data_IF_554013617719
#
_entry.id   IF_554013617719
#
_cell.length_a   1.000
_cell.length_b   1.000
_cell.length_c   1.000
_cell.angle_alpha   90.00
_cell.angle_beta   90.00
_cell.angle_gamma   90.00
#
_symmetry.space_group_name_H-M   'P 1'
#
loop_
_entity.id
_entity.type
_entity.pdbx_description
1 polymer ?
#
# COMPACT_ATOMS: atom_id res chain seq x y z
N UNK A 1 -71.97 12.77 8.90
CA UNK A 1 -70.53 13.00 9.26
C UNK A 1 -69.54 11.61 8.86
N UNK A 2 -69.18 11.40 8.23
CA UNK A 2 -67.99 10.19 8.04
C UNK A 2 -66.77 10.35 8.66
N UNK A 3 -66.20 9.07 9.83
CA UNK A 3 -64.48 9.47 10.18
C UNK A 3 -63.28 9.51 9.34
N UNK A 4 -62.79 10.42 9.20
CA UNK A 4 -61.69 10.79 8.24
C UNK A 4 -60.67 9.64 9.27
N UNK A 5 -59.88 8.52 9.02
CA UNK A 5 -58.90 7.63 9.16
C UNK A 5 -57.79 8.10 8.97
N UNK A 6 -56.55 9.00 9.78
CA UNK A 6 -55.83 9.33 9.67
C UNK A 6 -54.91 8.22 9.84
N UNK A 7 -53.95 7.95 8.71
CA UNK A 7 -53.29 6.84 8.77
C UNK A 7 -52.34 7.33 9.09
N UNK A 8 -50.99 7.08 9.72
CA UNK A 8 -49.81 7.70 10.62
C UNK A 8 -49.04 6.98 9.86
N UNK A 9 -47.75 7.63 8.73
CA UNK A 9 -47.07 6.63 8.47
C UNK A 9 -45.84 6.89 9.68
N UNK A 10 -45.33 5.79 9.99
CA UNK A 10 -44.42 5.73 10.26
C UNK A 10 -43.12 5.82 9.49
N UNK A 11 -42.02 7.04 9.49
CA UNK A 11 -40.44 6.60 8.57
C UNK A 11 -40.12 6.39 9.30
N UNK A 12 -39.99 4.47 8.88
CA UNK A 12 -38.52 3.61 9.11
C UNK A 12 -37.18 4.41 9.09
N UNK A 13 -36.50 4.74 9.87
CA UNK A 13 -34.79 5.01 9.47
C UNK A 13 -34.49 3.89 8.78
N UNK A 14 -33.78 4.35 7.69
CA UNK A 14 -33.39 3.15 7.65
C UNK A 14 -31.95 2.73 8.80
N UNK A 15 -32.26 1.51 9.10
CA UNK A 15 -31.32 1.03 9.85
C UNK A 15 -29.56 0.99 9.38
N UNK A 16 -28.76 2.22 9.71
CA UNK A 16 -27.72 1.98 9.14
C UNK A 16 -27.11 0.94 9.38
N UNK A 17 -26.39 0.40 8.03
CA UNK A 17 -25.11 -1.12 8.68
C UNK A 17 -24.52 -0.49 9.48
N UNK A 18 -24.36 -1.23 10.03
CA UNK A 18 -23.13 -1.70 11.06
C UNK A 18 -22.15 -1.94 10.10
N UNK A 19 -21.57 -0.89 9.36
CA UNK A 19 -20.91 -1.05 7.83
C UNK A 19 -19.42 -0.59 8.38
N UNK A 20 -18.79 -1.69 8.18
CA UNK A 20 -17.42 -2.24 8.75
C UNK A 20 -16.84 -0.77 9.60
N UNK A 21 -17.24 -1.68 10.82
CA UNK A 21 -16.53 -0.18 11.73
C UNK A 21 -14.95 -0.10 12.06
N UNK A 22 -14.34 0.99 12.52
CA UNK A 22 -12.83 0.59 12.06
C UNK A 22 -12.49 -0.03 13.55
N UNK A 23 -13.38 -0.21 14.43
CA UNK A 23 -12.72 -0.86 15.65
C UNK A 23 -12.75 -2.35 15.17
N UNK A 24 -13.49 -3.18 14.22
CA UNK A 24 -13.59 -4.21 13.64
C UNK A 24 -11.73 -4.61 12.64
N UNK A 25 -11.91 -3.58 12.12
CA UNK A 25 -10.62 -3.35 10.82
C UNK A 25 -9.53 -3.17 11.92
N UNK A 26 -9.73 -2.73 12.78
CA UNK A 26 -8.39 -2.54 13.47
C UNK A 26 -7.88 -4.07 14.29
N UNK A 27 -8.82 -4.72 14.72
CA UNK A 27 -8.95 -6.15 15.06
C UNK A 27 -8.88 -7.31 14.21
N UNK A 28 -9.09 -6.85 12.91
CA UNK A 28 -8.63 -7.68 11.88
C UNK A 28 -7.27 -7.82 11.67
N UNK A 29 -6.79 -6.71 11.07
CA UNK A 29 -5.12 -5.90 11.16
C UNK A 29 -4.31 -6.71 12.54
N UNK A 30 -5.09 -6.40 13.53
CA UNK A 30 -4.49 -7.37 14.65
C UNK A 30 -4.19 -8.60 14.65
N UNK A 31 -4.87 -9.82 13.84
CA UNK A 31 -5.12 -10.88 13.82
C UNK A 31 -4.83 -11.61 11.88
N UNK A 32 -4.34 -10.50 11.51
CA UNK A 32 -3.32 -10.66 10.35
C UNK A 32 -1.66 -10.39 10.98
N UNK A 33 -1.41 -9.45 12.07
CA UNK A 33 -0.08 -9.41 12.38
C UNK A 33 0.18 -10.54 13.19
N UNK A 34 -0.70 -10.46 14.07
CA UNK A 34 -0.59 -12.29 14.96
C UNK A 34 -0.24 -13.18 14.24
N UNK A 35 -1.07 -13.56 13.23
CA UNK A 35 -0.90 -14.52 12.26
C UNK A 35 0.71 -14.68 11.96
N UNK A 36 0.76 -13.54 11.12
CA UNK A 36 2.25 -13.40 10.21
C UNK A 36 3.84 -13.63 11.55
N UNK A 37 3.48 -12.71 12.65
CA UNK A 37 4.38 -13.10 13.68
C UNK A 37 4.83 -14.60 13.91
N UNK A 38 3.56 -15.45 14.27
CA UNK A 38 3.93 -16.61 14.94
C UNK A 38 3.84 -17.86 13.72
N UNK A 39 4.13 -16.99 12.33
CA UNK A 39 3.65 -18.22 11.21
C UNK A 39 2.74 -19.03 10.96
N UNK A 40 1.83 -18.90 11.24
CA UNK A 40 0.58 -19.54 11.69
C UNK A 40 -0.76 -18.22 11.00
N UNK A 41 -1.72 -19.63 10.26
CA UNK A 41 -2.56 -18.44 9.74
C UNK A 41 -3.76 -19.05 10.70
N UNK A 42 -3.98 -19.37 12.07
CA UNK A 42 -4.69 -19.40 12.77
C UNK A 42 -5.70 -18.43 13.00
N UNK A 43 -5.47 -17.25 13.40
CA UNK A 43 -5.96 -16.04 13.78
C UNK A 43 -6.50 -15.46 12.82
N UNK A 44 -6.08 -15.23 11.72
CA UNK A 44 -6.38 -14.64 10.31
C UNK A 44 -8.01 -15.62 10.39
N UNK A 45 -7.75 -16.99 9.87
CA UNK A 45 -8.76 -17.85 9.51
C UNK A 45 -10.18 -17.80 10.78
N UNK A 46 -9.91 -17.17 11.35
CA UNK A 46 -11.01 -16.92 12.38
C UNK A 46 -12.12 -15.93 11.87
N UNK A 47 -11.57 -15.18 10.57
CA UNK A 47 -12.21 -14.35 10.58
C UNK A 47 -13.18 -14.57 8.92
N UNK A 48 -12.89 -15.90 8.45
CA UNK A 48 -13.51 -16.28 7.32
C UNK A 48 -14.78 -16.87 8.02
N UNK A 49 -15.88 -16.75 6.70
CA UNK A 49 -17.25 -18.01 6.73
C UNK A 49 -17.07 -18.90 7.16
N UNK A 50 -18.04 -19.23 8.35
CA UNK A 50 -18.30 -21.13 7.95
C UNK A 50 -19.22 -21.51 6.70
N UNK A 51 -19.61 -20.64 5.83
CA UNK A 51 -20.02 -21.29 4.24
C UNK A 51 -18.72 -21.06 3.24
N UNK A 52 -19.35 -21.89 2.17
CA UNK A 52 -17.95 -21.56 0.94
C UNK A 52 -18.23 -20.60 0.86
N UNK A 53 -16.92 -19.53 0.63
CA UNK A 53 -16.26 -18.37 0.64
C UNK A 53 -15.66 -18.92 -0.56
N UNK A 54 -15.71 -17.36 -1.75
CA UNK A 54 -14.84 -16.79 -2.71
C UNK A 54 -13.63 -16.45 -2.00
N UNK A 55 -12.97 -16.59 -0.98
CA UNK A 55 -12.14 -16.24 -0.24
C UNK A 55 -10.60 -16.64 -0.95
N UNK A 56 -10.06 -15.35 -1.30
CA UNK A 56 -9.06 -15.47 -2.28
C UNK A 56 -7.79 -15.19 -1.09
N UNK A 57 -6.44 -15.46 -1.43
CA UNK A 57 -5.49 -15.28 -0.75
C UNK A 57 -4.21 -15.27 -2.06
N UNK A 58 -3.73 -13.90 -2.51
CA UNK A 58 -2.20 -13.75 -3.60
C UNK A 58 -1.41 -13.19 -2.17
N UNK A 59 0.07 -13.41 -3.40
CA UNK A 59 1.10 -13.06 -2.79
C UNK A 59 1.39 -12.40 -4.73
N UNK A 60 2.25 -11.20 -4.49
CA UNK A 60 2.48 -10.50 -5.80
C UNK A 60 1.99 -11.24 -6.79
N UNK A 61 0.36 -10.74 -6.87
CA UNK A 61 -0.54 -10.90 -8.24
C UNK A 61 -0.97 -12.68 -8.40
N UNK A 62 -0.31 -13.01 -7.64
CA UNK A 62 -0.02 -14.70 -7.99
C UNK A 62 -1.05 -15.51 -6.06
N UNK A 63 -2.04 -15.78 -7.19
CA UNK A 63 -3.32 -16.95 -6.51
C UNK A 63 -2.40 -18.42 -5.30
N UNK A 64 -2.65 -18.31 -4.34
CA UNK A 64 -2.10 -18.93 -3.48
C UNK A 64 -3.27 -19.89 -2.78
N UNK A 65 -3.18 -21.28 -3.69
CA UNK A 65 -4.75 -21.98 -2.78
C UNK A 65 -4.41 -22.89 -1.61
N UNK A 66 -2.81 -23.32 -1.19
CA UNK A 66 -2.89 -23.87 0.03
C UNK A 66 -2.54 -22.61 0.21
N UNK A 67 -2.80 -21.30 0.63
CA UNK A 67 -2.40 -20.43 1.70
C UNK A 67 -2.00 -20.52 3.14
N UNK A 68 -2.54 -21.60 3.60
CA UNK A 68 -2.68 -22.19 4.74
C UNK A 68 -0.72 -22.59 5.22
N UNK A 69 0.01 -23.24 4.10
CA UNK A 69 0.93 -23.92 3.97
C UNK A 69 1.94 -23.13 3.13
N UNK A 70 1.25 -22.47 2.20
CA UNK A 70 2.66 -21.88 1.15
C UNK A 70 2.67 -20.90 1.09
N UNK A 71 1.82 -19.71 1.79
CA UNK A 71 1.99 -18.49 1.94
C UNK A 71 3.08 -18.08 2.82
N UNK A 72 3.59 -16.70 2.83
CA UNK A 72 4.28 -16.35 3.55
C UNK A 72 3.74 -15.88 5.42
N UNK A 73 2.43 -16.02 5.32
CA UNK A 73 1.83 -16.51 6.70
C UNK A 73 2.45 -17.73 7.15
N UNK A 74 2.47 -18.63 6.70
CA UNK A 74 3.35 -19.58 7.02
C UNK A 74 4.31 -19.99 7.38
N UNK A 75 5.23 -18.95 7.67
CA UNK A 75 6.73 -18.58 7.85
C UNK A 75 6.88 -17.46 8.89
N UNK A 76 7.25 -17.69 10.41
CA UNK A 76 7.06 -16.63 10.97
C UNK A 76 8.33 -15.31 10.87
N UNK A 77 7.74 -14.15 10.92
CA UNK A 77 8.90 -13.29 10.93
C UNK A 77 8.91 -12.34 12.37
N UNK A 78 9.67 -12.02 12.25
CA UNK A 78 10.27 -10.66 13.43
C UNK A 78 9.62 -9.49 13.06
N UNK A 79 8.28 -8.86 13.69
CA UNK A 79 7.90 -7.50 13.02
C UNK A 79 8.64 -6.60 13.83
N UNK A 80 9.71 -5.91 13.20
CA UNK A 80 10.71 -4.38 13.64
C UNK A 80 9.40 -3.30 13.43
N UNK A 81 8.31 -2.84 12.42
CA UNK A 81 7.81 -1.98 12.33
C UNK A 81 6.67 -2.44 11.66
N UNK A 82 5.28 -1.96 12.18
CA UNK A 82 4.20 -1.98 11.53
C UNK A 82 3.43 -0.67 11.09
N UNK A 83 2.64 -0.27 9.79
CA UNK A 83 1.61 0.67 10.31
C UNK A 83 0.67 0.26 9.35
N UNK A 84 -0.74 0.46 9.68
CA UNK A 84 -2.10 0.02 9.08
C UNK A 84 -3.07 1.34 9.27
N UNK A 85 -3.25 1.39 7.85
CA UNK A 85 -5.10 2.14 7.38
C UNK A 85 -6.50 1.57 7.37
N UNK A 86 -7.20 2.14 7.60
CA UNK A 86 -8.88 1.33 7.72
C UNK A 86 -9.76 2.15 6.89
N UNK A 87 -9.75 1.42 5.92
CA UNK A 87 -11.10 2.38 4.96
C UNK A 87 -12.69 1.13 5.27
N UNK A 88 -12.82 2.20 6.52
CA UNK A 88 -14.15 2.05 7.02
C UNK A 88 -15.68 1.70 5.18
N UNK A 89 -14.88 2.64 4.25
CA UNK A 89 -16.07 2.79 3.13
C UNK A 89 -16.07 1.68 2.60
N UNK A 90 -14.91 1.18 1.56
CA UNK A 90 -14.44 -0.30 0.74
C UNK A 90 -14.83 -1.52 1.85
N UNK A 91 -14.76 -1.30 3.66
CA UNK A 91 -14.30 -1.94 3.86
C UNK A 91 -13.19 -3.06 4.30
N UNK A 92 -12.11 -2.05 3.98
CA UNK A 92 -10.50 -2.90 3.88
C UNK A 92 -9.79 -2.48 4.56
N UNK A 93 -8.37 -2.88 4.60
CA UNK A 93 -7.42 -2.43 5.65
C UNK A 93 -6.32 -2.64 4.47
N UNK A 94 -5.34 -1.79 4.83
CA UNK A 94 -3.57 -2.22 4.56
C UNK A 94 -2.84 -2.11 5.45
N UNK A 95 -1.64 -2.70 5.26
CA UNK A 95 -0.56 -3.04 6.58
C UNK A 95 0.45 -2.90 5.69
N UNK A 96 1.44 -1.96 5.47
CA UNK A 96 2.87 -1.99 5.66
C UNK A 96 3.56 -2.44 6.68
N UNK A 97 4.33 -3.75 6.51
CA UNK A 97 4.97 -4.60 7.41
C UNK A 97 6.47 -4.61 6.97
N UNK A 98 7.43 -4.29 8.18
CA UNK A 98 8.96 -4.38 7.99
C UNK A 98 9.46 -5.20 9.05
N UNK A 99 10.31 -6.15 8.10
CA UNK A 99 10.74 -7.31 9.11
C UNK A 99 12.08 -7.53 8.49
N UNK A 100 13.15 -6.71 9.23
CA UNK A 100 14.48 -6.15 8.97
C UNK A 100 15.64 -6.78 9.59
N UNK A 101 14.67 -7.29 10.77
CA UNK A 101 15.72 -8.64 11.77
C UNK A 101 15.53 -9.79 11.92
N UNK A 102 14.38 -10.07 10.97
CA UNK A 102 14.84 -11.57 10.48
C UNK A 102 15.95 -11.96 9.84
N UNK A 103 15.90 -13.71 10.07
CA UNK A 103 17.21 -14.48 9.24
C UNK A 103 16.99 -13.91 7.71
N UNK A 104 15.68 -14.15 6.90
CA UNK A 104 15.23 -13.36 5.54
C UNK A 104 14.38 -12.36 5.82
N UNK A 105 15.42 -10.99 5.29
CA UNK A 105 14.33 -9.69 5.37
C UNK A 105 13.54 -9.79 4.66
N UNK A 106 12.05 -9.21 5.10
CA UNK A 106 10.95 -8.67 3.92
C UNK A 106 10.36 -6.76 4.00
N UNK A 107 10.29 -6.19 3.47
CA UNK A 107 8.65 -5.25 2.84
C UNK A 107 7.45 -5.92 2.46
N UNK A 108 6.79 -5.92 3.59
CA UNK A 108 5.34 -6.50 3.19
C UNK A 108 4.09 -5.03 2.63
N UNK A 109 3.48 -5.12 2.11
CA UNK A 109 2.50 -4.44 2.09
C UNK A 109 1.11 -5.38 1.51
N UNK A 110 0.15 -5.33 2.76
CA UNK A 110 -1.06 -6.20 2.62
C UNK A 110 -2.15 -5.30 2.76
N UNK A 111 -3.09 -5.80 1.84
CA UNK A 111 -4.58 -5.12 1.92
C UNK A 111 -5.42 -6.77 2.20
N UNK A 112 -6.65 -6.46 2.86
CA UNK A 112 -7.48 -6.76 3.44
C UNK A 112 -9.00 -6.77 2.67
N UNK A 113 -9.81 -7.24 2.19
CA UNK A 113 -10.95 -6.92 2.04
C UNK A 113 -12.03 -7.73 2.73
N UNK A 114 -13.13 -7.11 3.43
CA UNK A 114 -14.40 -8.02 3.78
C UNK A 114 -15.62 -7.99 3.60
N UNK A 115 -16.28 -9.25 3.13
CA UNK A 115 -17.95 -9.12 2.51
C UNK A 115 -18.64 -8.30 3.25
N UNK A 116 -20.03 -7.98 2.82
CA UNK A 116 -21.01 -7.88 3.85
C UNK A 116 -21.64 -7.98 4.83
N UNK A 117 -21.12 -9.54 5.00
CA UNK A 117 -21.23 -10.30 6.07
C UNK A 117 -19.98 -9.92 7.48
N UNK A 118 -19.19 -9.32 7.02
CA UNK A 118 -17.73 -8.93 7.45
C UNK A 118 -16.81 -9.90 7.48
N UNK A 119 -17.14 -11.11 7.01
CA UNK A 119 -16.53 -12.44 6.36
C UNK A 119 -14.73 -11.68 5.66
N UNK A 120 -13.86 -12.25 5.64
CA UNK A 120 -12.21 -11.66 4.77
C UNK A 120 -12.80 -12.39 3.84
N UNK A 121 -12.80 -11.67 2.88
CA UNK A 121 -12.94 -12.14 1.54
C UNK A 121 -11.66 -12.11 0.67
N UNK A 122 -10.90 -11.27 1.00
CA UNK A 122 -9.43 -11.67 0.18
C UNK A 122 -8.29 -11.00 1.23
N UNK A 123 -7.40 -11.81 1.16
CA UNK A 123 -6.16 -11.13 1.35
C UNK A 123 -5.10 -10.80 0.04
N UNK A 124 -4.59 -9.80 -0.08
CA UNK A 124 -3.41 -9.61 -1.33
C UNK A 124 -2.54 -8.83 -0.60
N UNK A 125 -0.80 -9.93 -1.10
CA UNK A 125 0.16 -8.48 -0.84
C UNK A 125 1.08 -8.68 -1.94
N UNK A 126 1.84 -7.80 -1.46
CA UNK A 126 3.00 -6.96 -2.03
C UNK A 126 3.75 -7.57 -1.37
N UNK A 127 5.03 -9.48 -1.13
CA UNK A 127 5.83 -9.49 -0.92
C UNK A 127 7.12 -9.25 -1.49
N UNK A 128 8.02 -8.17 -0.83
CA UNK A 128 9.25 -7.80 -1.16
C UNK A 128 10.32 -8.44 -0.28
N UNK A 129 11.48 -9.08 -1.54
CA UNK A 129 12.85 -9.38 -0.10
C UNK A 129 13.91 -9.06 -1.42
N UNK A 130 15.20 -9.72 -1.04
CA UNK A 130 16.33 -9.47 -1.73
C UNK A 130 16.33 -9.88 -2.81
N UNK A 131 16.61 -8.91 -3.57
CA UNK A 131 16.70 -9.09 -5.51
C UNK A 131 15.40 -8.17 -5.73
N UNK A 132 14.33 -8.17 -5.33
CA UNK A 132 13.19 -6.56 -5.98
C UNK A 132 14.22 -5.46 -5.44
N UNK A 133 12.70 -4.73 -6.44
CA UNK A 133 12.90 -3.30 -6.87
C UNK A 133 13.85 -2.56 -5.14
N UNK A 134 15.29 -2.37 -5.80
CA UNK A 134 15.78 -1.21 -4.56
C UNK A 134 15.88 -1.93 -3.34
N UNK A 135 15.19 -2.94 -2.86
CA UNK A 135 15.06 -3.77 -1.50
C UNK A 135 16.48 -3.76 -1.02
N UNK A 136 15.86 -2.99 0.92
CA UNK A 136 16.48 -2.94 1.73
C UNK A 136 15.88 -2.75 3.14
N UNK A 137 15.52 -3.90 3.52
CA UNK A 137 14.27 -3.39 4.85
C UNK A 137 14.92 -2.78 5.90
N UNK A 138 16.37 -2.91 5.99
CA UNK A 138 16.80 -2.07 7.16
C UNK A 138 16.95 -0.47 6.52
N UNK A 139 16.93 -0.25 5.15
CA UNK A 139 17.18 0.68 4.96
C UNK A 139 15.53 1.65 4.84
N UNK A 140 14.53 0.56 4.02
CA UNK A 140 13.38 1.31 4.51
C UNK A 140 12.64 1.66 6.22
N UNK A 141 13.08 0.35 7.70
CA UNK A 141 13.17 0.63 8.67
C UNK A 141 13.93 2.13 8.98
N UNK A 142 14.80 2.72 8.87
CA UNK A 142 15.53 3.49 9.40
C UNK A 142 14.77 4.86 8.69
N UNK A 143 14.55 4.94 7.38
CA UNK A 143 13.55 6.01 6.72
C UNK A 143 12.13 6.24 7.17
N UNK A 144 11.74 5.43 7.22
CA UNK A 144 10.31 5.43 8.02
C UNK A 144 10.02 5.68 9.45
N UNK A 145 10.54 4.80 10.48
CA UNK A 145 10.48 4.88 11.83
C UNK A 145 10.22 6.59 12.17
N UNK A 146 10.95 7.08 11.91
CA UNK A 146 10.73 8.44 12.68
C UNK A 146 9.57 9.57 12.30
N UNK A 147 8.91 9.19 11.19
CA UNK A 147 7.93 9.95 10.00
C UNK A 147 6.30 10.05 11.27
N UNK A 148 6.21 11.24 11.29
CA UNK A 148 5.10 11.76 12.09
C UNK A 148 3.55 11.18 11.20
N UNK A 149 3.42 10.46 11.48
CA UNK A 149 2.11 9.70 11.20
C UNK A 149 0.50 10.11 11.82
N UNK A 150 0.33 10.73 12.92
CA UNK A 150 -0.61 11.15 13.51
C UNK A 150 -1.82 11.45 12.88
N UNK A 151 -3.17 10.86 13.78
CA UNK A 151 -4.31 11.54 13.35
C UNK A 151 -4.68 12.53 12.61
N UNK A 152 -4.99 13.13 11.45
CA UNK A 152 -5.60 14.67 11.17
C UNK A 152 -6.49 14.77 12.00
N UNK A 153 -6.64 16.18 12.88
CA UNK A 153 -7.95 16.58 13.74
C UNK A 153 -9.45 16.72 12.60
N UNK A 154 -10.28 16.22 12.82
CA UNK A 154 -11.83 16.21 11.93
C UNK A 154 -11.66 17.57 11.13
N UNK A 155 -12.05 18.37 11.52
CA UNK A 155 -12.11 20.00 10.58
C UNK A 155 -10.74 19.88 9.72
N UNK A 156 -9.87 19.14 9.94
CA UNK A 156 -8.44 19.84 8.77
C UNK A 156 -8.29 18.02 8.17
N UNK A 157 -9.03 17.32 8.22
CA UNK A 157 -9.19 15.92 7.71
C UNK A 157 -9.64 16.71 5.79
N UNK A 158 -8.77 16.09 5.10
CA UNK A 158 -9.78 16.00 4.12
C UNK A 158 -10.58 15.06 2.71
N UNK A 159 -11.10 15.30 2.02
CA UNK A 159 -12.29 14.03 1.48
C UNK A 159 -11.33 13.03 0.71
N UNK A 160 -12.08 11.94 0.95
CA UNK A 160 -11.33 10.84 0.28
C UNK A 160 -10.87 10.87 -0.96
N UNK A 161 -11.80 11.28 -1.91
CA UNK A 161 -11.81 11.89 -3.27
C UNK A 161 -10.09 12.74 -3.36
N UNK A 162 -10.50 13.47 -2.18
CA UNK A 162 -8.63 14.58 -2.65
C UNK A 162 -7.60 13.70 -2.27
N UNK A 163 -7.89 12.71 -1.05
CA UNK A 163 -6.73 11.65 -0.43
C UNK A 163 -6.06 10.71 -1.88
N UNK A 164 -7.40 10.25 -2.56
CA UNK A 164 -7.19 9.31 -3.62
C UNK A 164 -6.70 10.15 -4.73
N UNK A 165 -7.10 11.69 -4.77
CA UNK A 165 -6.48 12.91 -5.81
C UNK A 165 -4.86 12.25 -5.78
N UNK A 166 -4.62 12.66 -4.64
CA UNK A 166 -2.48 12.46 -4.33
C UNK A 166 -2.24 11.12 -5.21
N UNK A 167 -2.69 9.83 -5.46
CA UNK A 167 -1.94 8.62 -6.00
C UNK A 167 -2.47 8.97 -7.19
N UNK A 168 -3.63 9.28 -7.75
CA UNK A 168 -3.84 9.71 -9.14
C UNK A 168 -3.11 10.58 -10.09
N UNK A 169 -2.67 11.58 -9.30
CA UNK A 169 -1.63 12.51 -9.93
C UNK A 169 -0.66 11.77 -10.11
N UNK A 170 0.26 11.48 -8.83
CA UNK A 170 1.01 10.46 -8.94
C UNK A 170 1.39 9.56 -10.13
N UNK A 171 0.84 8.81 -10.35
CA UNK A 171 0.44 7.69 -11.03
C UNK A 171 0.26 8.45 -12.75
N UNK A 172 -0.82 9.16 -12.94
CA UNK A 172 -0.97 9.77 -13.89
C UNK A 172 0.23 10.41 -14.56
N UNK A 173 1.16 11.10 -13.93
CA UNK A 173 2.38 12.05 -14.19
C UNK A 173 3.06 10.69 -15.27
N UNK A 174 3.37 9.49 -14.53
CA UNK A 174 3.87 8.58 -14.91
C UNK A 174 3.30 8.56 -17.05
N UNK A 175 2.46 8.72 -17.14
CA UNK A 175 1.73 8.60 -18.16
C UNK A 175 1.62 10.21 -19.08
N UNK A 176 1.98 10.97 -18.27
CA UNK A 176 2.17 12.33 -18.71
C UNK A 176 2.66 13.38 -18.05
N UNK A 177 3.63 14.15 -19.02
CA UNK A 177 4.64 15.25 -17.83
C UNK A 177 3.94 16.27 -17.69
N UNK A 178 2.60 16.83 -18.59
CA UNK A 178 1.91 17.72 -18.24
C UNK A 178 0.95 17.52 -16.69
N UNK A 179 0.89 16.59 -16.22
CA UNK A 179 0.45 16.09 -15.24
C UNK A 179 0.78 16.83 -14.16
N UNK A 180 0.83 17.58 -13.29
CA UNK A 180 1.35 17.98 -11.59
C UNK A 180 0.90 17.64 -10.68
N UNK A 181 1.78 16.82 -9.39
CA UNK A 181 1.79 16.11 -8.86
C UNK A 181 2.40 17.04 -7.27
N UNK A 182 0.73 17.30 -6.40
CA UNK A 182 1.30 18.06 -5.42
C UNK A 182 1.94 17.24 -4.33
N UNK A 183 3.02 17.69 -4.50
CA UNK A 183 4.27 17.00 -3.56
C UNK A 183 4.89 17.78 -3.14
N UNK A 184 4.75 17.81 -1.26
CA UNK A 184 5.28 18.58 -0.42
C UNK A 184 6.25 18.35 0.19
N UNK A 185 7.01 19.12 0.84
CA UNK A 185 8.20 18.67 1.74
C UNK A 185 7.46 17.46 2.41
N UNK A 186 8.81 16.36 2.83
CA UNK A 186 10.44 16.68 2.45
C UNK A 186 11.08 16.09 1.12
N UNK A 187 10.21 15.67 0.17
CA UNK A 187 10.12 15.77 -1.35
C UNK A 187 11.28 14.52 -1.61
N UNK A 188 10.25 13.45 -0.83
CA UNK A 188 11.22 12.32 -0.48
C UNK A 188 10.10 11.19 -1.04
N UNK A 189 10.72 10.35 -1.73
CA UNK A 189 10.08 9.04 -1.54
C UNK A 189 10.86 7.71 -1.12
N UNK A 190 10.68 6.95 -0.23
CA UNK A 190 11.29 5.74 0.07
C UNK A 190 10.91 4.70 -1.28
N UNK A 191 12.20 4.21 -1.75
CA UNK A 191 11.56 3.33 -3.08
C UNK A 191 12.66 1.80 -2.68
N UNK A 192 11.95 0.58 -2.47
CA UNK A 192 12.64 -0.66 -1.65
C UNK A 192 13.35 -0.03 -0.86
N UNK A 193 13.40 0.79 0.18
CA UNK A 193 14.24 1.06 1.33
C UNK A 193 15.71 1.91 1.16
N UNK A 194 15.69 2.62 -0.53
CA UNK A 194 16.05 3.94 -1.13
C UNK A 194 15.45 5.34 -0.58
N UNK A 195 16.49 6.22 -0.26
CA UNK A 195 15.79 7.28 0.02
C UNK A 195 15.72 8.56 -1.89
N UNK A 196 15.23 8.24 -2.25
CA UNK A 196 14.73 8.79 -3.48
C UNK A 196 14.19 10.48 -3.36
N UNK A 197 15.40 11.19 -3.27
CA UNK A 197 14.84 12.34 -3.12
C UNK A 197 14.86 13.61 -4.40
N UNK A 198 13.62 14.40 -4.04
CA UNK A 198 13.78 15.93 -4.93
C UNK A 198 14.33 17.24 -4.74
N UNK A 199 13.94 17.46 -4.91
CA UNK A 199 14.66 19.08 -5.09
C UNK A 199 12.91 19.89 -4.67
N UNK A 200 13.42 20.23 -3.56
CA UNK A 200 12.10 21.58 -3.15
C UNK A 200 12.45 22.90 -3.66
N UNK A 201 11.61 23.26 -4.66
CA UNK A 201 11.87 24.64 -5.42
C UNK A 201 10.62 25.79 -5.08
N UNK A 202 11.01 27.56 -5.22
CA UNK A 202 10.27 28.38 -4.63
C UNK A 202 9.48 28.82 -6.08
N UNK A 203 7.84 28.27 -6.23
CA UNK A 203 7.54 28.46 -7.63
C UNK A 203 7.49 30.47 -7.89
N UNK A 204 8.25 30.50 -8.49
CA UNK A 204 8.26 31.88 -9.23
C UNK A 204 7.16 32.67 -9.14
N UNK A 205 6.01 31.47 -10.29
CA UNK A 205 4.96 32.01 -10.85
C UNK A 205 3.48 32.16 -9.63
N UNK A 206 4.17 31.78 -8.51
CA UNK A 206 3.31 31.95 -7.65
C UNK A 206 3.28 32.51 -6.04
N UNK A 207 4.12 34.29 -6.64
CA UNK A 207 4.32 35.16 -5.51
C UNK A 207 5.25 34.29 -4.98
N UNK A 208 6.47 33.69 -5.11
CA UNK A 208 7.62 33.09 -4.67
C UNK A 208 7.35 32.71 -3.25
N UNK A 209 5.73 32.27 -3.46
CA UNK A 209 5.85 31.64 -1.45
C UNK A 209 5.19 30.13 -1.23
N UNK A 210 4.98 29.73 -2.56
CA UNK A 210 4.96 28.27 -2.82
C UNK A 210 5.81 27.78 -3.30
N UNK A 211 6.33 26.80 -2.36
CA UNK A 211 7.32 25.71 -2.92
C UNK A 211 6.27 24.60 -3.74
N UNK A 212 7.18 23.82 -4.63
CA UNK A 212 7.18 22.68 -5.29
C UNK A 212 8.10 21.54 -5.31
N UNK A 213 7.53 20.37 -5.07
CA UNK A 213 8.80 19.05 -4.91
C UNK A 213 8.51 18.75 -6.65
N UNK A 214 10.81 18.89 -7.03
CA UNK A 214 10.18 18.95 -8.03
C UNK A 214 11.86 17.35 -8.41
N UNK A 215 10.75 16.48 -8.83
CA UNK A 215 10.90 14.92 -8.89
C UNK A 215 11.31 14.71 -10.77
N UNK A 216 12.66 13.63 -10.65
CA UNK A 216 12.79 12.89 -11.99
C UNK A 216 12.00 11.66 -12.67
N UNK A 217 10.80 11.92 -13.37
CA UNK A 217 9.66 11.17 -13.98
C UNK A 217 10.42 10.34 -15.53
N UNK A 218 9.90 9.13 -15.06
CA UNK A 218 10.00 8.68 -16.39
C UNK A 218 8.34 8.96 -17.25
N UNK A 219 8.60 8.82 -18.64
CA UNK A 219 6.81 9.08 -19.15
C UNK A 219 6.68 8.29 -20.30
N UNK A 220 5.29 7.83 -20.31
CA UNK A 220 4.69 7.13 -21.26
C UNK A 220 4.43 5.72 -20.21
N UNK A 221 4.60 5.88 -19.28
CA UNK A 221 4.14 4.59 -18.53
C UNK A 221 3.16 5.07 -18.52
N UNK A 222 1.59 4.07 -18.79
CA UNK A 222 0.53 4.18 -18.54
C UNK A 222 0.04 2.72 -17.41
N UNK A 223 -0.43 3.64 -16.21
CA UNK A 223 -0.63 2.53 -14.61
C UNK A 223 -2.59 2.34 -14.78
N UNK A 224 -3.09 1.82 -15.31
CA UNK A 224 -4.45 1.93 -15.87
C UNK A 224 -5.18 1.24 -14.84
N UNK A 225 -4.86 0.05 -13.88
CA UNK A 225 -5.21 -1.00 -12.44
C UNK A 225 -4.68 -0.32 -11.12
N UNK A 226 -5.80 0.38 -10.81
CA UNK A 226 -5.28 0.84 -9.28
C UNK A 226 -6.47 0.53 -8.46
N UNK A 227 -5.71 -0.34 -7.56
CA UNK A 227 -6.84 -0.70 -6.19
C UNK A 227 -6.52 0.33 -4.76
N UNK A 228 -7.35 0.58 -4.51
CA UNK A 228 -6.85 1.44 -3.63
C UNK A 228 -7.68 0.89 -1.78
N UNK A 229 -7.20 1.68 -0.69
CA UNK A 229 -7.34 1.65 0.69
C UNK A 229 -7.62 2.56 0.75
N UNK A 230 -8.32 3.57 1.56
CA UNK A 230 -8.12 5.24 2.06
C UNK A 230 -8.86 5.31 2.95
N UNK A 231 -8.11 5.88 4.37
CA UNK A 231 -8.16 6.62 6.03
C UNK A 231 -8.16 7.61 5.81
N UNK A 232 -9.39 8.76 5.82
CA UNK A 232 -9.24 10.68 6.18
C UNK A 232 -8.77 10.42 7.28
N UNK A 233 -8.99 9.73 8.25
CA UNK A 233 -8.36 10.14 9.58
C UNK A 233 -6.84 10.36 9.51
N UNK A 234 -5.81 9.09 8.94
CA UNK A 234 -4.90 9.77 8.51
C UNK A 234 -4.47 10.27 7.40
N UNK A 235 -5.41 10.64 6.78
CA UNK A 235 -4.89 11.64 5.01
C UNK A 235 -4.59 10.33 4.27
N UNK A 236 -4.29 9.64 4.26
CA UNK A 236 -3.77 7.97 3.86
C UNK A 236 -4.32 7.56 2.73
N UNK A 237 -3.78 7.16 1.54
CA UNK A 237 -4.46 6.09 0.50
C UNK A 237 -2.82 4.94 0.30
N UNK A 238 -3.15 3.99 0.15
CA UNK A 238 -2.33 2.96 -0.66
C UNK A 238 -3.00 2.35 -1.87
N UNK A 239 -2.30 2.37 -2.76
CA UNK A 239 -3.11 2.04 -4.64
C UNK A 239 -2.02 0.37 -4.88
N UNK A 240 -2.70 -0.70 -4.66
CA UNK A 240 -1.88 -1.71 -5.30
C UNK A 240 -2.09 -1.83 -6.97
N UNK A 241 -0.97 -1.97 -7.22
CA UNK A 241 -1.21 -1.49 -9.08
C UNK A 241 -0.54 -2.99 -9.82
N UNK A 242 -0.71 -3.05 -11.08
CA UNK A 242 0.61 -3.59 -11.78
C UNK A 242 1.27 -2.82 -12.19
N UNK A 243 2.61 -2.70 -11.99
CA UNK A 243 3.32 -1.46 -12.73
C UNK A 243 4.34 -2.06 -14.34
N UNK A 244 3.79 -1.48 -15.27
CA UNK A 244 4.59 -2.03 -16.63
C UNK A 244 5.82 -1.63 -16.57
N UNK A 245 6.25 -2.94 -17.59
CA UNK A 245 7.52 -2.40 -17.37
C UNK A 245 9.00 -1.90 -16.34
N UNK A 246 8.49 -2.17 -15.25
CA UNK A 246 9.18 -2.21 -14.35
C UNK A 246 10.46 -3.23 -14.19
N UNK A 247 10.37 -4.69 -14.51
CA UNK A 247 11.29 -5.88 -14.63
C UNK A 247 10.76 -6.09 -16.08
N UNK A 248 12.75 -5.81 -16.60
CA UNK A 248 12.78 -5.68 -17.72
C UNK A 248 13.08 -7.26 -18.13
N UNK A 249 12.81 -8.47 -17.74
CA UNK A 249 13.00 -9.40 -18.38
C UNK A 249 11.44 -9.62 -18.63
N UNK A 250 10.58 -9.38 -18.38
CA UNK A 250 9.08 -9.35 -18.84
C UNK A 250 8.21 -8.08 -19.36
N UNK A 251 8.83 -7.38 -20.18
CA UNK A 251 8.00 -5.96 -20.71
C UNK A 251 6.64 -5.93 -20.93
N UNK A 252 6.45 -7.11 -21.23
CA UNK A 252 4.27 -7.13 -21.41
C UNK A 252 3.56 -7.46 -20.21
N UNK A 253 4.28 -7.61 -19.02
CA UNK A 253 3.60 -8.02 -17.82
C UNK A 253 3.91 -6.85 -16.88
N UNK A 254 3.20 -6.43 -16.00
CA UNK A 254 2.95 -5.68 -15.12
C UNK A 254 3.75 -6.05 -13.75
N UNK A 255 4.34 -5.55 -13.32
CA UNK A 255 4.85 -6.20 -11.93
C UNK A 255 4.07 -5.84 -10.56
N UNK A 256 3.85 -6.53 -9.82
CA UNK A 256 3.21 -6.11 -8.60
C UNK A 256 3.74 -5.57 -7.51
N UNK A 257 2.49 -4.29 -7.54
CA UNK A 257 3.81 -2.95 -7.00
C UNK A 257 2.50 -2.38 -6.13
N UNK A 258 2.93 -1.78 -5.02
CA UNK A 258 1.94 -1.45 -4.38
C UNK A 258 3.02 0.11 -3.76
N UNK A 259 1.52 1.37 -3.34
CA UNK A 259 2.66 2.60 -3.21
C UNK A 259 1.90 3.34 -2.01
N UNK A 260 2.13 3.68 -0.65
CA UNK A 260 1.52 3.71 0.36
C UNK A 260 2.04 5.75 0.47
N UNK A 261 0.84 6.28 0.73
CA UNK A 261 0.81 7.63 1.02
C UNK A 261 0.46 8.60 1.81
N UNK A 262 0.98 9.62 2.31
CA UNK A 262 0.08 10.17 3.22
C UNK A 262 0.00 11.66 2.69
N UNK A 263 -1.41 12.23 2.48
CA UNK A 263 -1.48 13.40 2.27
C UNK A 263 -1.42 14.58 3.50
N UNK A 264 -0.98 15.67 3.62
CA UNK A 264 -1.42 16.68 4.44
C UNK A 264 -1.42 18.09 3.96
N UNK A 265 -2.43 18.66 4.21
CA UNK A 265 -2.41 20.57 3.74
C UNK A 265 -2.04 20.60 1.91
N UNK A 266 -3.09 19.93 1.80
CA UNK A 266 -3.26 19.74 0.32
C UNK A 266 -2.55 18.79 -0.56
N UNK A 267 -1.16 18.30 0.19
CA UNK A 267 0.38 17.69 -0.64
C UNK A 267 0.31 16.48 -0.12
N UNK A 268 1.08 15.74 -1.01
CA UNK A 268 1.99 14.33 -0.70
C UNK A 268 2.81 14.90 0.40
N UNK A 269 2.88 14.56 1.66
CA UNK A 269 4.17 14.37 2.42
C UNK A 269 5.29 13.21 2.67
N UNK A 270 4.39 11.90 2.55
CA UNK A 270 5.33 10.83 2.37
C UNK A 270 5.03 9.49 1.47
N UNK A 271 5.78 9.38 0.70
CA UNK A 271 5.27 7.91 -0.07
C UNK A 271 6.29 6.99 -0.10
N UNK A 272 5.69 5.56 0.29
CA UNK A 272 6.65 4.33 -0.01
C UNK A 272 6.29 3.32 -0.73
N UNK A 273 7.01 2.47 -1.37
CA UNK A 273 6.83 1.64 -2.32
C UNK A 273 7.23 0.50 -1.85
N UNK A 274 6.79 -0.94 -2.77
CA UNK A 274 7.08 -2.29 -2.62
C UNK A 274 6.56 -2.78 -3.95
N UNK A 275 7.60 -3.19 -4.65
CA UNK A 275 7.76 -3.89 -5.56
C UNK A 275 8.48 -5.36 -5.77
N UNK A 276 7.70 -6.31 -6.33
CA UNK A 276 7.99 -7.41 -6.13
C UNK A 276 8.03 -8.04 -7.65
N UNK A 277 9.92 -7.97 -7.91
CA UNK A 277 10.38 -8.62 -9.46
C UNK A 277 10.38 -9.72 -9.71
N UNK A 278 9.99 -10.17 -10.60
CA UNK A 278 9.97 -11.74 -11.16
C UNK A 278 11.84 -11.93 -11.04
N UNK A 279 12.63 -11.52 -11.67
CA UNK A 279 14.03 -11.67 -11.34
C UNK A 279 14.83 -10.55 -10.43
N UNK A 280 15.87 -11.23 -10.08
CA UNK A 280 17.08 -10.49 -9.10
C UNK A 280 17.28 -9.37 -10.21
N UNK A 281 17.62 -7.73 -9.32
CA UNK A 281 17.34 -6.55 -9.94
C UNK A 281 16.30 -5.87 -10.79
N UNK A 282 15.37 -6.79 -10.79
CA UNK A 282 14.22 -6.84 -12.07
C UNK A 282 14.66 -6.32 -13.67
N UNK A 283 15.62 -7.35 -14.10
CA UNK A 283 16.27 -7.05 -15.15
C UNK A 283 17.11 -5.94 -15.66
N UNK A 284 17.64 -5.23 -14.53
CA UNK A 284 18.84 -4.57 -14.32
C UNK A 284 20.13 -4.67 -14.03
N UNK A 285 20.05 -6.00 -13.37
CA UNK A 285 21.67 -6.48 -13.19
C UNK A 285 22.67 -6.50 -14.58
N UNK A 286 24.01 -5.18 -14.40
CA UNK A 286 24.50 -4.84 -15.44
C UNK A 286 24.35 -3.50 -15.56
N UNK A 287 22.71 -3.14 -15.40
CA UNK A 287 22.98 -1.65 -16.28
C UNK A 287 23.24 -0.69 -14.93
N UNK A 288 24.28 -0.02 -14.71
CA UNK A 288 24.67 1.13 -13.99
C UNK A 288 23.38 2.44 -13.80
N UNK A 289 21.82 2.13 -13.19
CA UNK A 289 21.82 3.58 -12.20
C UNK A 289 22.35 3.65 -10.75
N UNK A 290 23.01 4.83 -10.66
CA UNK A 290 22.72 5.41 -9.06
C UNK A 290 23.98 4.36 -8.55
N UNK A 291 25.04 2.92 -8.73
CA UNK A 291 25.92 2.87 -8.11
C UNK A 291 26.81 3.14 -8.36
N UNK A 292 27.21 4.84 -7.64
CA UNK A 292 28.76 5.38 -7.27
C UNK A 292 29.06 4.68 -6.01
N UNK A 293 29.93 3.28 -6.24
CA UNK A 293 30.46 3.34 -5.44
C UNK A 293 30.01 2.46 -4.11
N UNK A 294 28.84 1.70 -3.32
CA UNK A 294 29.19 0.93 -2.31
C UNK A 294 29.47 -0.57 -2.25
N UNK A 295 30.80 -0.88 -2.35
CA UNK A 295 31.06 -1.78 -2.14
C UNK A 295 30.65 -3.11 -1.37
N UNK A 296 29.51 -3.75 -2.21
CA UNK A 296 28.90 -4.78 -1.74
C UNK A 296 28.99 -6.14 -2.50
N UNK A 297 29.72 -7.06 -2.50
CA UNK A 297 30.50 -8.27 -3.11
C UNK A 297 28.67 -8.97 -4.07
N UNK A 298 29.17 -9.15 -4.74
CA UNK A 298 28.13 -9.61 -5.73
C UNK A 298 28.64 -11.27 -5.99
N UNK A 299 28.01 -12.00 -4.46
CA UNK A 299 28.18 -13.40 -3.90
C UNK A 299 26.45 -13.90 -3.90
N UNK A 300 26.52 -14.75 -4.85
CA UNK A 300 25.21 -15.49 -4.54
C UNK A 300 23.84 -15.43 -4.51
N UNK A 301 23.34 -14.83 -5.85
CA UNK A 301 21.71 -14.53 -6.21
C UNK A 301 21.42 -16.03 -6.44
N UNK A 302 21.05 -16.82 -5.72
CA UNK A 302 19.83 -17.57 -6.28
C UNK A 302 18.95 -17.00 -6.97
N UNK A 303 18.63 -17.58 -8.41
CA UNK A 303 17.49 -17.42 -9.91
C UNK A 303 15.96 -17.92 -8.86
N UNK A 304 15.41 -16.71 -8.60
CA UNK A 304 14.30 -16.60 -8.09
C UNK A 304 13.34 -17.25 -9.35
N UNK A 305 13.22 -18.95 -9.52
CA UNK A 305 12.37 -19.33 -10.05
C UNK A 305 11.28 -20.35 -8.93
N UNK A 306 10.41 -19.47 -9.01
CA UNK A 306 8.91 -20.12 -8.49
C UNK A 306 8.92 -20.63 -7.45
N UNK A 307 8.58 -20.35 -6.23
CA UNK A 307 7.75 -21.18 -5.41
C UNK A 307 5.90 -20.46 -5.39
#
# INVERSE_FOLDING_TARGET
MKPSTTTLLLLATPAAAASCAKTFLQTATAYYLTSQKAGSPSSLSSLLSTTPNNFLYLENNILIPDWKRSSLLATPLVIDFSRSIHDTTQCATFTELVSATSKHPYVVHTRMLFGPDLSLSLVESVVTDAGDWLFNATGTLNLIRDEKWDPIPSGRRESRSKIQGYADAYFDRFASANVSVPWGAPCLRVEGGVAVRGEMKTDKNKNGTAEECVMVWPVGIHVPYRRYVIDEEFGAVDVFVGFPGLDRTRSDQAVADSHFFRGEAGRIKYLHTASACWTAGCGLNGTVFGRRSLGVPVDNVANKTKA
#
